data_IF_707068580886
#
_entry.id   IF_707068580886
#
_cell.length_a   1.000
_cell.length_b   1.000
_cell.length_c   1.000
_cell.angle_alpha   90.00
_cell.angle_beta   90.00
_cell.angle_gamma   90.00
#
_symmetry.space_group_name_H-M   'P 1'
#
loop_
_entity.id
_entity.type
_entity.pdbx_description
1 polymer ?
#
# COMPACT_ATOMS: atom_id res chain seq x y z
N UNK A 1 34.28 -8.56 -4.15
CA UNK A 1 32.91 -9.13 -4.00
C UNK A 1 31.77 -7.81 -3.99
N UNK A 2 30.72 -7.71 -4.55
CA UNK A 2 29.84 -6.47 -4.58
C UNK A 2 28.91 -6.34 -3.25
N UNK A 3 28.95 -5.18 -2.57
CA UNK A 3 28.88 -4.30 -1.90
C UNK A 3 27.37 -4.57 -0.89
N UNK A 4 26.54 -5.30 -2.03
CA UNK A 4 24.98 -5.40 -2.00
C UNK A 4 25.52 -6.75 -1.26
N UNK A 5 25.98 -7.80 -1.55
CA UNK A 5 25.66 -9.29 -1.24
C UNK A 5 25.93 -9.46 0.27
N UNK A 6 26.60 -8.51 1.08
CA UNK A 6 27.06 -8.39 2.54
C UNK A 6 25.72 -7.67 2.84
N UNK A 7 25.23 -6.30 2.73
CA UNK A 7 24.24 -5.72 2.88
C UNK A 7 22.44 -6.15 3.30
N UNK A 8 22.89 -6.82 1.98
CA UNK A 8 21.11 -7.17 1.61
C UNK A 8 21.26 -8.47 1.75
N UNK A 9 22.09 -9.55 0.78
CA UNK A 9 21.50 -11.08 0.90
C UNK A 9 22.03 -11.38 2.05
N UNK A 10 23.02 -11.44 2.60
CA UNK A 10 23.59 -11.95 3.83
C UNK A 10 22.00 -11.35 5.00
N UNK A 11 21.91 -10.13 4.75
CA UNK A 11 20.49 -9.88 6.11
C UNK A 11 19.52 -10.44 5.85
N UNK A 12 19.29 -10.84 4.81
CA UNK A 12 17.66 -11.28 4.36
C UNK A 12 18.14 -13.04 4.75
N UNK A 13 18.89 -13.45 4.67
CA UNK A 13 19.43 -14.91 5.17
C UNK A 13 19.48 -14.79 6.16
N UNK A 14 19.99 -14.15 7.14
CA UNK A 14 20.11 -14.26 8.63
C UNK A 14 18.57 -14.00 8.96
N UNK A 15 17.65 -13.26 8.44
CA UNK A 15 16.46 -12.59 9.10
C UNK A 15 15.47 -13.80 8.95
N UNK A 16 15.94 -14.35 7.61
CA UNK A 16 14.89 -15.65 7.42
C UNK A 16 14.91 -16.72 7.91
N UNK A 17 16.11 -16.94 8.81
CA UNK A 17 16.28 -18.14 9.86
C UNK A 17 16.15 -17.39 11.66
N UNK A 18 16.07 -16.24 11.28
CA UNK A 18 15.99 -16.09 12.95
C UNK A 18 14.19 -15.57 13.34
N UNK A 19 13.47 -16.38 13.22
CA UNK A 19 11.97 -16.26 13.59
C UNK A 19 11.65 -15.15 14.77
N UNK A 20 12.98 -15.35 15.72
CA UNK A 20 12.51 -14.94 17.04
C UNK A 20 12.76 -12.89 16.62
N UNK A 21 13.84 -12.57 15.77
CA UNK A 21 13.74 -11.48 15.33
C UNK A 21 12.60 -10.19 16.01
N UNK A 22 12.96 -9.23 16.45
CA UNK A 22 12.27 -8.38 16.69
C UNK A 22 11.47 -7.72 16.13
N UNK A 23 12.02 -7.49 14.63
CA UNK A 23 11.27 -6.89 13.42
C UNK A 23 10.02 -7.61 12.55
N UNK A 24 10.47 -9.15 12.74
CA UNK A 24 9.43 -10.28 12.48
C UNK A 24 7.82 -10.06 13.56
N UNK A 25 7.73 -9.87 14.69
CA UNK A 25 7.26 -9.56 15.70
C UNK A 25 6.27 -8.29 16.03
N UNK A 26 7.13 -7.57 15.09
CA UNK A 26 6.09 -6.05 15.22
C UNK A 26 5.70 -5.51 14.31
N UNK A 27 5.13 -6.44 13.53
CA UNK A 27 4.09 -6.47 12.53
C UNK A 27 4.20 -5.37 11.57
N UNK A 28 3.59 -4.08 11.39
CA UNK A 28 3.44 -3.27 10.53
C UNK A 28 4.69 -2.19 11.17
N UNK A 29 5.38 -2.16 12.12
CA UNK A 29 5.53 -0.97 12.68
C UNK A 29 7.00 -0.72 11.92
N UNK A 30 7.65 -1.95 11.17
CA UNK A 30 9.22 -1.13 10.42
C UNK A 30 8.87 -1.83 8.75
N UNK A 31 9.71 -1.13 7.71
CA UNK A 31 9.80 -1.14 6.74
C UNK A 31 10.94 -1.14 6.42
N UNK A 32 11.44 -2.38 5.33
CA UNK A 32 12.46 -2.27 4.31
C UNK A 32 12.47 -1.28 3.55
N UNK A 33 13.57 -0.37 2.83
CA UNK A 33 13.76 0.02 1.37
C UNK A 33 14.31 -1.45 0.70
N UNK A 34 14.06 -0.90 -0.58
CA UNK A 34 14.70 -1.22 -1.54
C UNK A 34 16.18 -2.16 -1.94
N UNK A 35 17.20 -1.19 -0.87
CA UNK A 35 18.68 -1.48 -0.42
C UNK A 35 18.39 -2.36 0.74
N UNK A 36 17.38 -2.61 1.07
CA UNK A 36 17.38 -3.78 2.44
C UNK A 36 17.18 -2.91 4.16
N UNK A 37 17.68 -1.81 4.04
CA UNK A 37 17.17 -0.68 5.33
C UNK A 37 16.27 -0.36 6.19
N UNK A 38 16.62 -1.05 7.62
CA UNK A 38 15.12 -0.92 7.95
C UNK A 38 14.89 0.82 8.59
N UNK A 39 13.69 0.71 8.55
CA UNK A 39 12.92 1.89 8.55
C UNK A 39 11.45 1.68 9.34
N UNK A 40 11.67 2.70 10.80
CA UNK A 40 10.65 2.68 11.45
C UNK A 40 9.18 3.02 10.80
N UNK A 41 8.19 2.73 10.92
CA UNK A 41 6.70 3.37 10.29
C UNK A 41 6.27 4.10 11.91
N UNK A 42 5.80 5.65 11.33
CA UNK A 42 5.03 6.08 12.85
C UNK A 42 3.52 5.16 12.59
N UNK A 43 2.95 5.71 13.81
CA UNK A 43 1.41 4.89 14.67
C UNK A 43 0.43 5.27 13.45
N UNK A 44 0.40 6.98 12.60
CA UNK A 44 -0.51 7.65 12.28
C UNK A 44 -0.26 6.92 10.82
N UNK A 45 0.67 6.23 10.46
CA UNK A 45 0.28 5.75 8.91
C UNK A 45 -0.01 3.83 9.12
N UNK A 46 0.42 3.67 9.95
CA UNK A 46 -0.25 2.12 10.15
C UNK A 46 -1.88 2.08 10.13
N UNK A 47 -2.67 3.41 10.77
CA UNK A 47 -4.13 3.16 11.14
C UNK A 47 -4.23 3.36 9.36
N UNK A 48 -5.48 2.20 9.16
CA UNK A 48 -6.02 2.67 8.09
C UNK A 48 -7.38 2.73 8.01
N UNK A 49 -7.77 4.11 7.28
CA UNK A 49 -9.16 4.40 7.07
C UNK A 49 -10.15 3.31 7.00
N UNK A 50 -9.73 2.96 5.92
CA UNK A 50 -10.54 1.95 5.33
C UNK A 50 -10.76 0.58 6.23
N UNK A 51 -10.55 0.44 7.83
CA UNK A 51 -11.14 -0.67 8.71
C UNK A 51 -12.24 -0.97 9.41
N UNK A 52 -12.69 0.76 9.31
CA UNK A 52 -13.45 0.88 10.46
C UNK A 52 -15.19 0.96 8.82
N UNK A 53 -14.46 0.89 7.63
CA UNK A 53 -15.72 0.23 6.75
C UNK A 53 -16.09 -1.12 6.84
N UNK A 54 -15.60 -2.39 7.16
CA UNK A 54 -15.51 -3.42 6.98
C UNK A 54 -15.87 -4.49 8.51
N UNK A 55 -16.22 -3.78 9.45
CA UNK A 55 -16.31 -4.47 10.82
C UNK A 55 -17.44 -4.29 11.32
N UNK A 56 -18.54 -4.09 10.80
CA UNK A 56 -19.77 -4.20 11.30
C UNK A 56 -20.69 -5.74 10.71
N UNK A 57 -20.34 -6.06 9.42
CA UNK A 57 -21.02 -7.62 8.91
C UNK A 57 -20.23 -8.76 9.55
N UNK A 58 -19.89 -9.14 11.30
CA UNK A 58 -19.48 -10.40 11.70
C UNK A 58 -19.69 -10.70 12.85
N UNK A 59 -21.17 -11.12 13.13
CA UNK A 59 -21.86 -12.08 13.98
C UNK A 59 -21.13 -12.20 15.57
N UNK A 60 -21.86 -11.64 16.38
CA UNK A 60 -21.92 -12.58 17.88
C UNK A 60 -23.18 -12.96 17.78
N UNK A 61 -23.17 -14.73 18.30
CA UNK A 61 -23.50 -15.31 18.64
C UNK A 61 -23.82 -14.56 20.22
N UNK A 62 -25.39 -14.42 20.66
CA UNK A 62 -26.09 -15.11 21.82
C UNK A 62 -26.89 -13.55 22.29
N UNK A 63 -28.34 -14.09 21.98
CA UNK A 63 -29.63 -13.44 22.93
C UNK A 63 -29.92 -12.01 23.43
N UNK A 64 -31.12 -11.63 22.45
CA UNK A 64 -31.93 -10.89 23.16
C UNK A 64 -31.89 -9.66 23.89
N UNK A 65 -32.29 -8.57 22.99
CA UNK A 65 -33.16 -7.58 23.35
C UNK A 65 -33.33 -6.34 22.39
N UNK A 66 -34.08 -5.73 21.84
CA UNK A 66 -34.99 -4.63 21.09
C UNK A 66 -34.25 -3.84 20.39
N UNK A 67 -34.50 -3.96 18.99
CA UNK A 67 -34.96 -2.78 18.50
C UNK A 67 -34.79 -1.32 18.43
N UNK A 68 -33.43 -0.73 17.68
CA UNK A 68 -33.52 0.39 16.89
C UNK A 68 -32.55 0.51 15.73
N UNK A 69 -33.24 0.39 14.87
CA UNK A 69 -32.61 1.16 13.49
C UNK A 69 -31.88 1.74 13.39
N UNK A 70 -30.56 1.96 13.62
CA UNK A 70 -29.82 3.48 13.33
C UNK A 70 -30.07 3.84 12.04
N UNK A 71 -30.63 5.24 11.73
CA UNK A 71 -30.65 5.77 10.36
C UNK A 71 -29.47 6.24 9.77
N UNK A 72 -29.49 5.49 8.74
CA UNK A 72 -28.02 5.78 8.03
C UNK A 72 -27.63 7.23 8.04
N UNK A 73 -26.44 7.45 8.52
CA UNK A 73 -25.46 8.56 8.42
C UNK A 73 -25.73 9.66 6.96
N UNK A 74 -26.17 10.38 6.45
CA UNK A 74 -25.89 11.09 5.55
C UNK A 74 -24.75 11.34 5.39
N UNK A 75 -24.22 10.64 4.13
CA UNK A 75 -22.52 10.97 3.82
C UNK A 75 -22.93 12.13 3.04
N UNK A 76 -22.36 13.62 4.04
CA UNK A 76 -22.29 15.06 3.57
C UNK A 76 -21.42 14.18 2.29
N UNK A 77 -21.52 14.04 1.03
CA UNK A 77 -20.75 13.98 -0.53
C UNK A 77 -20.06 15.16 -0.03
N UNK A 78 -18.75 15.05 0.14
CA UNK A 78 -17.73 16.11 -0.39
C UNK A 78 -18.25 15.91 -1.60
N UNK A 79 -18.04 16.93 -2.24
CA UNK A 79 -18.28 17.05 -3.31
C UNK A 79 -16.55 16.99 -4.02
N UNK A 80 -16.17 15.76 -3.93
CA UNK A 80 -15.00 15.80 -4.37
C UNK A 80 -15.24 15.03 -6.06
N UNK A 81 -15.68 15.93 -6.48
CA UNK A 81 -15.68 15.55 -7.86
C UNK A 81 -14.95 14.42 -8.50
N UNK A 82 -15.14 13.48 -8.58
CA UNK A 82 -14.36 12.53 -8.94
C UNK A 82 -14.29 12.63 -10.76
N UNK A 83 -13.10 13.79 -10.95
CA UNK A 83 -12.80 13.81 -12.42
C UNK A 83 -11.37 12.94 -11.70
N UNK A 84 -11.63 11.84 -12.42
CA UNK A 84 -10.77 11.05 -12.78
C UNK A 84 -10.34 11.69 -14.17
N UNK A 85 -10.15 12.44 -14.01
CA UNK A 85 -9.13 13.21 -16.06
C UNK A 85 -8.21 11.84 -16.19
N UNK A 86 -8.24 11.19 -17.25
CA UNK A 86 -7.20 11.14 -18.13
C UNK A 86 -5.91 11.24 -17.61
N UNK A 87 -5.05 10.73 -17.45
CA UNK A 87 -3.50 11.26 -17.01
C UNK A 87 -3.04 11.36 -18.49
N UNK A 88 -2.45 12.74 -18.91
CA UNK A 88 -1.92 13.06 -19.79
C UNK A 88 -0.46 12.01 -20.57
N UNK A 89 -0.47 11.95 -21.75
CA UNK A 89 0.20 10.63 -21.82
C UNK A 89 1.62 11.20 -22.08
N UNK A 90 1.85 12.50 -21.65
CA UNK A 90 3.14 13.43 -21.45
C UNK A 90 3.95 12.89 -19.96
N UNK A 91 2.99 12.76 -19.12
CA UNK A 91 2.81 12.56 -17.53
C UNK A 91 2.86 11.46 -16.87
N UNK A 92 2.28 10.32 -17.83
CA UNK A 92 1.82 9.12 -17.53
C UNK A 92 3.30 7.99 -17.05
N UNK A 93 4.17 8.36 -17.35
CA UNK A 93 5.26 7.38 -17.20
C UNK A 93 6.66 8.42 -16.22
N UNK A 94 6.29 9.53 -16.24
CA UNK A 94 6.86 10.33 -14.94
C UNK A 94 8.69 9.94 -15.34
N UNK A 95 9.10 9.32 -16.54
CA UNK A 95 10.23 9.02 -17.13
C UNK A 95 10.90 10.25 -17.49
N UNK A 96 11.90 10.00 -17.83
CA UNK A 96 13.05 11.34 -18.20
C UNK A 96 12.99 11.23 -19.64
N UNK A 97 12.00 10.40 -20.40
CA UNK A 97 12.25 9.92 -21.54
C UNK A 97 10.51 11.53 -22.04
N UNK A 98 11.23 12.08 -23.06
CA UNK A 98 9.76 13.22 -23.87
C UNK A 98 9.19 11.77 -24.33
N UNK A 99 7.58 12.23 -24.40
CA UNK A 99 6.75 11.32 -25.01
C UNK A 99 6.66 10.57 -26.49
N UNK A 100 7.03 11.91 -27.22
CA UNK A 100 7.44 11.41 -28.45
C UNK A 100 8.68 10.64 -28.57
N UNK A 101 9.13 9.59 -27.70
CA UNK A 101 10.59 8.90 -28.00
C UNK A 101 9.62 7.69 -27.30
N UNK A 102 8.66 7.51 -26.24
CA UNK A 102 8.24 6.63 -25.92
C UNK A 102 6.96 6.26 -26.72
N UNK A 103 7.03 6.81 -27.42
CA UNK A 103 5.68 6.43 -28.94
C UNK A 103 6.46 5.21 -29.69
N UNK A 104 7.95 5.83 -29.94
CA UNK A 104 8.53 4.57 -30.92
C UNK A 104 8.71 3.49 -30.20
N UNK A 105 8.96 3.43 -28.86
CA UNK A 105 9.46 2.32 -27.93
C UNK A 105 8.12 1.43 -28.24
N UNK A 106 6.98 1.89 -27.89
CA UNK A 106 5.95 1.47 -27.99
C UNK A 106 5.32 0.62 -29.40
N UNK A 107 5.70 1.36 -30.33
CA UNK A 107 6.00 1.13 -31.84
C UNK A 107 6.24 -0.44 -31.92
N UNK A 108 7.48 -0.13 -31.32
CA UNK A 108 8.96 -0.98 -31.49
C UNK A 108 8.57 -2.74 -30.69
N UNK A 109 7.83 -2.34 -29.59
CA UNK A 109 7.49 -3.45 -28.29
C UNK A 109 6.09 -3.95 -28.95
N UNK A 110 5.10 -3.35 -29.74
CA UNK A 110 4.29 -3.53 -30.23
C UNK A 110 2.85 -3.37 -29.21
N UNK A 111 2.91 -2.86 -27.95
CA UNK A 111 2.07 -2.15 -27.50
C UNK A 111 0.62 -1.16 -28.23
N UNK A 112 1.16 -0.59 -29.26
CA UNK A 112 0.45 0.09 -30.51
C UNK A 112 0.27 -0.43 -31.46
#
# INVERSE_FOLDING_TARGET
MESFFLSETCKYLYLLFDEENPVHKSGTKYMFTTEGHIVSVDKHLRESPWKEFFSEEGGQDQEGKSMHRPKSPELKVINSSSNCNRVPDERRYSLPLKSIYMRQIDQMVGLI
#
